data_IF_968454812937
#
_entry.id   IF_968454812937
#
_cell.length_a   1.000
_cell.length_b   1.000
_cell.length_c   1.000
_cell.angle_alpha   90.00
_cell.angle_beta   90.00
_cell.angle_gamma   90.00
#
_symmetry.space_group_name_H-M   'P 1'
#
loop_
_entity.id
_entity.type
_entity.pdbx_description
1 polymer ?
#
# COMPACT_ATOMS: atom_id res chain seq x y z
N UNK A 1 16.98 10.97 -14.37
CA UNK A 1 15.99 9.30 -13.94
C UNK A 1 14.90 10.14 -13.68
N UNK A 2 13.66 9.62 -14.55
CA UNK A 2 12.22 10.18 -14.17
C UNK A 2 11.79 9.01 -12.79
N UNK A 3 11.31 10.16 -11.93
CA UNK A 3 10.53 9.18 -10.72
C UNK A 3 9.33 8.30 -11.60
N UNK A 4 9.86 6.90 -10.58
CA UNK A 4 8.55 6.05 -10.81
C UNK A 4 7.17 6.21 -10.55
N UNK A 5 6.85 7.22 -9.81
CA UNK A 5 5.47 7.47 -9.28
C UNK A 5 5.08 8.24 -11.01
N UNK A 6 5.63 8.86 -11.16
CA UNK A 6 5.07 9.75 -12.20
C UNK A 6 4.72 9.20 -13.40
N UNK A 7 5.47 7.63 -13.10
CA UNK A 7 4.40 6.44 -14.23
C UNK A 7 3.96 5.45 -13.55
N UNK A 8 3.02 5.32 -12.91
CA UNK A 8 2.30 4.80 -12.04
C UNK A 8 1.68 2.92 -12.19
N UNK A 9 1.45 3.13 -13.98
CA UNK A 9 0.69 1.57 -14.58
C UNK A 9 1.77 1.03 -13.70
N UNK A 10 2.96 -0.01 -13.71
CA UNK A 10 3.38 -0.90 -12.95
C UNK A 10 2.99 -1.22 -11.81
N UNK A 11 3.36 -0.62 -11.04
CA UNK A 11 2.70 -0.55 -9.60
C UNK A 11 1.59 -0.45 -8.76
N UNK A 12 0.61 0.07 -10.49
CA UNK A 12 -0.87 -0.09 -10.17
C UNK A 12 -1.09 -1.43 -10.31
N UNK A 13 -0.43 -2.00 -11.78
CA UNK A 13 -1.30 -3.71 -12.27
C UNK A 13 -0.46 -4.61 -11.06
N UNK A 14 0.81 -3.83 -9.94
CA UNK A 14 1.18 -5.00 -8.97
C UNK A 14 -0.20 -5.06 -7.81
N UNK A 15 -0.49 -3.72 -7.44
CA UNK A 15 -1.43 -3.94 -6.37
C UNK A 15 -2.67 -4.73 -6.83
N UNK A 16 -2.77 -4.34 -7.71
CA UNK A 16 -4.49 -5.02 -8.55
C UNK A 16 -3.89 -6.67 -9.25
N UNK A 17 -2.77 -7.33 -8.85
CA UNK A 17 -2.77 -8.33 -8.84
C UNK A 17 -2.49 -8.75 -8.09
N UNK A 18 -1.99 -8.45 -7.09
CA UNK A 18 -1.99 -8.98 -5.46
C UNK A 18 -3.65 -9.29 -4.50
N UNK A 19 -4.19 -7.98 -5.17
CA UNK A 19 -5.87 -8.12 -5.04
C UNK A 19 -6.35 -9.03 -5.63
N UNK A 20 -6.04 -9.23 -6.57
CA UNK A 20 -6.77 -10.56 -7.47
C UNK A 20 -6.10 -11.68 -6.86
N UNK A 21 -4.64 -11.67 -6.84
CA UNK A 21 -4.62 -13.27 -5.71
C UNK A 21 -5.34 -13.69 -4.63
N UNK A 22 -4.88 -12.64 -3.90
CA UNK A 22 -5.77 -12.45 -2.51
C UNK A 22 -7.13 -13.03 -2.87
N UNK A 23 -7.81 -12.85 -3.37
CA UNK A 23 -9.25 -13.00 -3.53
C UNK A 23 -9.30 -14.64 -3.89
N UNK A 24 -8.37 -15.15 -4.62
CA UNK A 24 -8.16 -16.29 -5.50
C UNK A 24 -8.32 -17.35 -4.93
N UNK A 25 -7.18 -16.81 -3.62
CA UNK A 25 -6.94 -17.83 -2.99
C UNK A 25 -8.04 -17.91 -1.56
N UNK A 26 -8.59 -16.70 -0.85
CA UNK A 26 -9.82 -16.57 -0.35
C UNK A 26 -10.72 -18.23 -0.65
N UNK A 27 -11.23 -17.46 -1.73
CA UNK A 27 -12.08 -18.80 -2.25
C UNK A 27 -11.92 -20.37 -2.26
N UNK A 28 -10.19 -20.21 -2.98
CA UNK A 28 -9.82 -21.67 -2.54
C UNK A 28 -9.88 -21.87 -1.26
N UNK A 29 -9.94 -21.11 -0.21
CA UNK A 29 -9.34 -21.66 1.09
C UNK A 29 -11.04 -21.89 1.61
N UNK A 30 -11.84 -21.09 1.38
CA UNK A 30 -13.46 -21.49 1.02
C UNK A 30 -13.94 -22.51 0.66
N UNK A 31 -13.32 -22.88 -0.38
CA UNK A 31 -14.03 -24.19 -1.07
C UNK A 31 -13.74 -25.43 -0.12
N UNK A 32 -12.14 -24.98 0.01
CA UNK A 32 -11.28 -26.22 0.99
C UNK A 32 -12.33 -27.12 2.03
N UNK A 33 -12.27 -25.78 2.83
CA UNK A 33 -13.50 -25.65 4.33
C UNK A 33 -14.33 -26.36 3.66
N UNK A 34 -15.11 -25.71 2.81
CA UNK A 34 -16.28 -26.85 2.82
C UNK A 34 -16.46 -28.09 2.43
N UNK A 35 -15.53 -28.57 1.36
CA UNK A 35 -15.85 -29.54 1.36
C UNK A 35 -15.11 -30.59 1.94
N UNK A 36 -14.13 -30.49 3.02
CA UNK A 36 -13.53 -30.83 4.33
C UNK A 36 -14.57 -31.10 5.58
N UNK A 37 -15.08 -29.98 5.69
CA UNK A 37 -16.87 -30.31 6.21
C UNK A 37 -17.65 -31.41 5.81
N UNK A 38 -17.90 -31.34 4.46
CA UNK A 38 -18.74 -32.43 3.88
C UNK A 38 -18.06 -34.35 3.55
N UNK A 39 -16.68 -34.21 3.61
CA UNK A 39 -16.25 -35.60 3.59
C UNK A 39 -16.20 -35.96 5.54
N UNK A 40 -16.26 -35.03 6.37
CA UNK A 40 -16.63 -35.24 7.69
C UNK A 40 -18.48 -35.40 8.27
N UNK A 41 -18.86 -34.75 7.78
CA UNK A 41 -20.35 -35.43 7.54
C UNK A 41 -20.66 -36.58 7.44
N UNK A 42 -20.19 -36.70 5.57
CA UNK A 42 -20.59 -37.87 5.13
C UNK A 42 -20.20 -39.21 5.53
N UNK A 43 -18.65 -39.13 5.87
CA UNK A 43 -18.05 -40.54 5.79
C UNK A 43 -17.49 -40.25 7.38
N UNK A 44 -17.71 -39.82 8.30
CA UNK A 44 -17.17 -39.55 9.81
C UNK A 44 -17.47 -40.36 10.58
N UNK A 45 -18.50 -41.26 10.31
CA UNK A 45 -18.91 -42.63 11.41
C UNK A 45 -18.31 -43.81 11.26
N UNK A 46 -17.51 -43.66 9.73
CA UNK A 46 -16.45 -44.67 9.81
C UNK A 46 -15.69 -44.59 9.37
N UNK A 47 -15.17 -43.31 8.77
CA UNK A 47 -13.46 -42.63 8.92
C UNK A 47 -13.43 -41.32 9.79
N UNK A 48 -13.12 -42.14 10.82
CA UNK A 48 -12.95 -40.77 11.77
C UNK A 48 -11.80 -39.84 11.41
N UNK A 49 -10.81 -40.15 11.25
CA UNK A 49 -9.73 -39.26 10.28
C UNK A 49 -10.37 -37.97 9.55
N UNK A 50 -11.58 -38.00 8.75
CA UNK A 50 -11.74 -37.25 8.26
C UNK A 50 -12.13 -35.89 9.15
N UNK A 51 -13.01 -36.34 10.26
CA UNK A 51 -13.12 -34.91 11.02
C UNK A 51 -11.51 -34.43 11.26
N UNK A 52 -10.44 -34.97 11.68
CA UNK A 52 -8.92 -33.89 11.67
C UNK A 52 -8.51 -33.02 10.05
N UNK A 53 -9.38 -33.44 9.27
CA UNK A 53 -9.50 -32.82 7.68
C UNK A 53 -10.02 -31.89 8.03
N UNK A 54 -11.15 -31.78 8.39
CA UNK A 54 -12.46 -30.80 8.86
C UNK A 54 -11.37 -29.50 9.60
N UNK A 55 -11.26 -30.00 10.66
CA UNK A 55 -10.38 -29.14 12.19
C UNK A 55 -9.50 -28.49 11.54
N UNK A 56 -8.91 -28.97 10.97
CA UNK A 56 -7.50 -28.60 10.19
C UNK A 56 -7.74 -27.36 9.15
N UNK A 57 -8.34 -27.62 8.29
CA UNK A 57 -8.89 -26.50 7.27
C UNK A 57 -9.65 -25.61 7.99
N UNK A 58 -10.24 -25.86 8.62
CA UNK A 58 -11.67 -24.30 9.67
C UNK A 58 -10.08 -23.83 10.43
N UNK A 59 -8.81 -24.39 10.53
CA UNK A 59 -8.20 -23.53 11.87
C UNK A 59 -7.13 -22.81 10.62
N UNK A 60 -6.84 -23.30 9.46
CA UNK A 60 -6.01 -22.59 8.45
C UNK A 60 -6.62 -21.47 8.12
N UNK A 61 -8.22 -21.88 7.79
CA UNK A 61 -8.84 -20.67 7.19
C UNK A 61 -9.14 -19.60 8.17
N UNK A 62 -9.30 -19.85 9.33
CA UNK A 62 -9.27 -18.77 10.13
C UNK A 62 -7.98 -17.72 10.83
N UNK A 63 -6.91 -18.58 10.71
CA UNK A 63 -5.56 -17.69 10.54
C UNK A 63 -6.01 -17.08 9.06
N UNK A 64 -5.70 -18.02 7.77
CA UNK A 64 -5.81 -16.79 6.54
C UNK A 64 -6.75 -15.88 6.59
N UNK A 65 -7.99 -15.82 7.02
CA UNK A 65 -8.94 -14.38 7.12
C UNK A 65 -7.98 -13.38 8.02
N UNK A 66 -7.42 -13.32 9.11
CA UNK A 66 -6.56 -13.13 10.26
C UNK A 66 -5.64 -12.18 9.31
N UNK A 67 -4.63 -12.78 8.49
CA UNK A 67 -3.73 -12.14 7.32
C UNK A 67 -3.99 -11.46 6.64
N UNK A 68 -5.04 -11.83 6.09
CA UNK A 68 -6.03 -10.97 5.16
C UNK A 68 -6.67 -9.71 4.99
N UNK A 69 -6.94 -10.04 6.85
CA UNK A 69 -7.77 -8.22 6.98
C UNK A 69 -6.41 -7.51 7.97
N UNK A 70 -5.22 -8.07 8.08
CA UNK A 70 -3.94 -7.09 8.62
C UNK A 70 -3.66 -6.41 7.39
N UNK A 71 -3.67 -6.98 6.01
CA UNK A 71 -2.94 -6.75 4.62
C UNK A 71 -4.04 -5.97 4.14
N UNK A 72 -5.53 -6.07 4.40
CA UNK A 72 -5.99 -5.11 3.68
C UNK A 72 -6.36 -3.80 4.62
N UNK A 73 -6.03 -3.67 6.02
CA UNK A 73 -5.45 -2.85 7.03
C UNK A 73 -4.05 -1.54 6.75
N UNK A 74 -3.08 -2.65 6.01
CA UNK A 74 -1.89 -2.13 5.76
C UNK A 74 -1.90 -1.31 4.50
N UNK A 75 -2.67 -2.15 3.18
CA UNK A 75 -3.21 -1.47 2.11
C UNK A 75 -4.08 0.29 2.64
N UNK A 76 -5.07 -0.11 3.58
CA UNK A 76 -5.76 1.19 3.63
C UNK A 76 -5.00 2.45 4.65
N UNK A 77 -3.82 1.63 5.12
CA UNK A 77 -2.75 3.25 6.13
C UNK A 77 -2.14 3.40 4.50
N UNK A 78 -1.57 2.63 3.48
CA UNK A 78 -0.07 2.78 2.67
C UNK A 78 -1.45 4.00 1.92
N UNK A 79 -2.47 3.91 1.79
CA UNK A 79 -3.45 4.21 0.97
C UNK A 79 -3.16 5.82 1.33
N UNK A 80 -3.56 6.12 2.50
CA UNK A 80 -3.48 7.10 3.79
C UNK A 80 -2.47 8.21 3.35
N UNK A 81 -1.12 7.61 3.77
CA UNK A 81 0.28 7.95 3.49
C UNK A 81 0.41 8.60 1.79
N UNK A 82 0.34 7.52 0.70
CA UNK A 82 -0.03 8.35 -0.63
C UNK A 82 -0.57 9.74 -0.85
N UNK A 83 -1.95 9.42 0.08
CA UNK A 83 -2.78 10.92 -0.15
C UNK A 83 -2.05 12.10 0.65
N UNK A 84 -1.57 11.56 1.95
CA UNK A 84 -0.82 12.72 2.53
C UNK A 84 -0.01 13.74 1.34
N UNK A 85 1.20 12.29 1.27
CA UNK A 85 1.91 12.95 0.36
C UNK A 85 1.71 13.57 -1.06
N UNK A 86 0.53 13.17 -1.47
CA UNK A 86 0.27 13.98 -2.79
C UNK A 86 -0.40 14.86 -2.39
N UNK A 87 -1.53 15.14 -1.98
CA UNK A 87 -2.56 16.66 -1.52
C UNK A 87 -1.93 17.56 -0.37
N UNK A 88 -0.86 16.82 1.11
CA UNK A 88 0.07 17.90 1.61
C UNK A 88 1.13 18.39 1.23
N UNK A 89 1.79 17.41 1.16
CA UNK A 89 3.02 17.52 0.56
C UNK A 89 3.80 18.50 -0.56
N UNK A 90 3.16 17.36 -1.68
CA UNK A 90 3.36 17.94 -2.38
C UNK A 90 2.74 19.37 -3.39
N UNK A 91 1.49 19.48 -2.04
CA UNK A 91 0.83 20.75 -2.00
C UNK A 91 1.60 21.99 -1.61
N UNK A 92 2.24 21.52 -0.82
CA UNK A 92 3.29 22.55 -0.26
C UNK A 92 4.19 23.44 -1.04
N UNK A 93 5.07 22.10 -2.16
CA UNK A 93 5.89 22.63 -2.96
C UNK A 93 5.52 23.37 -3.76
N UNK A 94 4.03 23.08 -4.82
CA UNK A 94 3.33 23.85 -5.48
C UNK A 94 3.16 25.54 -4.52
N UNK A 95 2.84 25.49 -3.84
CA UNK A 95 2.76 26.76 -2.84
C UNK A 95 3.85 27.52 -2.32
N UNK A 96 5.32 27.22 -2.87
CA UNK A 96 6.49 27.97 -2.53
C UNK A 96 6.91 29.57 -2.91
N UNK A 97 6.82 30.31 -2.71
CA UNK A 97 6.70 32.04 -3.44
C UNK A 97 8.01 32.25 -2.72
N UNK A 98 8.29 32.14 -1.38
CA UNK A 98 9.57 32.82 -0.87
C UNK A 98 10.40 31.71 -0.29
N UNK A 99 11.97 31.96 0.18
CA UNK A 99 13.02 31.15 0.34
C UNK A 99 12.43 30.48 1.69
N UNK A 100 11.80 31.36 2.65
CA UNK A 100 10.99 30.84 4.11
C UNK A 100 9.96 29.43 3.44
N UNK A 101 9.02 29.82 2.75
CA UNK A 101 8.22 28.95 2.40
C UNK A 101 9.13 27.30 2.15
N UNK A 102 9.98 27.58 1.72
CA UNK A 102 10.76 26.18 1.11
C UNK A 102 11.69 25.59 2.06
N UNK A 103 12.21 26.42 2.61
CA UNK A 103 12.87 25.58 4.11
C UNK A 103 11.73 25.13 5.11
N UNK A 104 10.49 25.89 5.30
CA UNK A 104 9.76 24.98 5.99
C UNK A 104 8.88 23.64 5.08
N UNK A 105 9.17 23.53 4.03
CA UNK A 105 8.43 22.45 2.85
C UNK A 105 9.63 21.48 3.15
N UNK A 106 11.24 21.83 3.38
CA UNK A 106 12.02 20.87 3.82
C UNK A 106 11.98 20.57 5.30
N UNK A 107 11.61 20.78 6.10
CA UNK A 107 11.34 20.46 7.47
C UNK A 107 10.28 19.57 7.30
N UNK A 108 9.37 20.43 7.06
CA UNK A 108 8.00 19.21 6.89
C UNK A 108 8.18 17.79 6.32
N UNK A 109 8.56 17.88 4.90
CA UNK A 109 9.66 16.39 4.75
C UNK A 109 10.18 15.71 5.83
N UNK A 110 10.95 16.77 6.50
CA UNK A 110 12.20 15.67 7.41
C UNK A 110 11.38 15.13 8.83
N UNK A 111 9.85 15.85 8.65
CA UNK A 111 9.20 15.18 9.71
C UNK A 111 8.82 14.19 9.48
N UNK A 112 7.71 14.30 8.29
CA UNK A 112 7.49 13.39 7.53
C UNK A 112 8.15 11.65 7.25
N UNK A 113 9.57 12.25 6.88
CA UNK A 113 10.11 10.71 6.91
C UNK A 113 10.20 10.08 8.20
N UNK A 114 10.41 10.77 9.02
CA UNK A 114 10.62 10.67 10.72
C UNK A 114 9.45 9.71 11.08
N UNK A 115 8.33 9.68 10.88
CA UNK A 115 7.20 8.74 10.72
C UNK A 115 7.34 7.54 10.49
N UNK A 116 8.38 6.78 9.40
CA UNK A 116 8.32 5.46 9.02
C UNK A 116 7.26 4.75 8.12
N UNK A 117 7.40 3.53 7.52
CA UNK A 117 6.59 3.07 6.87
C UNK A 117 5.33 2.80 7.84
N UNK A 118 3.95 2.68 7.11
CA UNK A 118 2.79 2.35 7.42
C UNK A 118 2.23 1.48 8.12
N UNK A 119 2.89 0.66 6.74
CA UNK A 119 2.55 -0.69 7.00
C UNK A 119 3.10 -1.89 8.32
N UNK A 120 4.46 -1.29 8.90
CA UNK A 120 5.15 -2.21 9.65
C UNK A 120 4.40 -2.34 10.97
N UNK A 121 3.58 -1.20 11.28
CA UNK A 121 2.48 -1.73 12.17
C UNK A 121 1.68 -3.38 12.00
N UNK A 122 1.70 -3.80 10.79
CA UNK A 122 0.69 -5.15 10.37
C UNK A 122 2.00 -6.27 10.95
N UNK A 123 1.05 -7.64 10.95
CA UNK A 123 1.83 -8.72 10.73
C UNK A 123 1.41 -9.04 9.43
N UNK A 124 2.67 -9.04 8.87
CA UNK A 124 2.80 -9.76 7.38
C UNK A 124 3.40 -10.72 7.06
N UNK A 125 3.95 -10.91 7.94
CA UNK A 125 5.29 -11.89 8.16
C UNK A 125 5.26 -13.39 7.26
N UNK A 126 3.68 -13.90 7.62
CA UNK A 126 3.13 -14.99 6.59
C UNK A 126 2.55 -14.99 5.42
N UNK A 127 3.04 -13.69 5.04
CA UNK A 127 2.57 -13.12 3.61
C UNK A 127 3.84 -12.38 3.20
N UNK A 128 5.14 -12.88 3.45
CA UNK A 128 6.40 -12.43 2.92
C UNK A 128 6.35 -11.30 1.70
N UNK A 129 6.01 -12.15 0.93
CA UNK A 129 5.82 -12.25 -1.11
C UNK A 129 5.03 -10.70 -0.99
N UNK A 130 3.91 -10.71 -0.35
CA UNK A 130 2.85 -8.94 -0.31
C UNK A 130 3.32 -8.51 0.36
N UNK A 131 4.30 -8.65 1.96
CA UNK A 131 5.11 -7.32 2.41
C UNK A 131 6.08 -6.88 1.86
N UNK A 132 6.81 -8.18 1.21
CA UNK A 132 8.04 -6.98 0.22
C UNK A 132 7.34 -6.35 -0.46
N UNK A 133 6.21 -6.49 -1.53
CA UNK A 133 6.07 -5.74 -2.49
C UNK A 133 5.17 -4.37 -1.77
N UNK A 134 4.66 -4.80 -1.03
CA UNK A 134 3.98 -3.34 0.06
C UNK A 134 5.31 -2.08 0.29
N UNK A 135 6.42 -2.73 0.91
CA UNK A 135 7.99 -2.20 1.21
C UNK A 135 8.42 -1.31 0.28
N UNK A 136 8.14 -2.45 -0.75
CA UNK A 136 8.83 -1.56 -2.13
C UNK A 136 7.89 -0.70 -2.98
N UNK A 137 6.97 0.00 -2.45
CA UNK A 137 6.02 0.56 -3.00
C UNK A 137 5.84 1.64 -1.68
N UNK A 138 5.94 1.38 -0.77
CA UNK A 138 6.16 2.57 0.24
C UNK A 138 7.31 3.29 0.12
N UNK A 139 8.78 2.39 -0.25
CA UNK A 139 9.96 2.96 -0.72
C UNK A 139 9.85 4.24 -1.47
N UNK A 140 9.16 4.04 -2.27
CA UNK A 140 8.75 5.62 -3.70
C UNK A 140 8.82 6.58 -2.63
N UNK A 141 8.04 6.81 -1.70
CA UNK A 141 8.10 7.98 -1.49
C UNK A 141 8.51 8.92 -0.57
N UNK A 142 9.79 8.37 0.54
CA UNK A 142 10.22 8.43 1.02
C UNK A 142 11.91 9.29 0.06
N UNK A 143 12.20 8.06 -1.37
CA UNK A 143 12.86 8.26 -2.64
C UNK A 143 12.38 9.77 -2.80
N UNK A 144 11.43 10.09 -3.19
CA UNK A 144 10.94 11.25 -4.20
C UNK A 144 10.98 12.38 -3.14
N UNK A 145 10.59 12.06 -1.72
CA UNK A 145 11.09 13.45 -0.97
C UNK A 145 12.60 13.76 -0.77
N UNK A 146 13.18 12.56 -0.57
CA UNK A 146 15.01 13.18 -0.56
C UNK A 146 15.50 13.91 -2.06
N UNK A 147 14.54 13.36 -3.10
CA UNK A 147 15.23 14.29 -4.25
C UNK A 147 14.57 15.28 -4.02
N UNK A 148 13.15 15.83 -3.98
CA UNK A 148 13.01 17.04 -3.67
C UNK A 148 13.69 18.15 -2.98
N UNK A 149 13.71 17.34 -1.89
CA UNK A 149 14.57 18.01 -0.49
C UNK A 149 15.52 18.54 -1.33
N UNK A 150 16.60 17.25 -1.91
CA UNK A 150 17.87 17.81 -2.02
C UNK A 150 17.73 19.47 -3.35
N UNK A 151 16.33 18.91 -4.48
CA UNK A 151 16.51 20.30 -5.49
C UNK A 151 16.50 21.53 -4.42
N UNK A 152 15.03 21.47 -3.38
CA UNK A 152 14.72 23.18 -2.62
C UNK A 152 15.97 23.52 -2.27
N UNK A 153 16.79 22.42 -1.72
CA UNK A 153 17.95 22.81 -0.79
C UNK A 153 18.90 23.25 -2.12
N UNK A 154 18.97 22.77 -2.92
CA UNK A 154 20.09 23.40 -4.32
C UNK A 154 19.76 24.83 -4.92
N UNK A 155 18.13 24.93 -4.59
CA UNK A 155 17.70 26.42 -5.19
C UNK A 155 17.84 27.48 -4.07
N UNK A 156 19.20 28.36 -4.69
CA UNK A 156 19.66 29.42 -4.06
C UNK A 156 19.81 30.28 -4.99
N UNK A 157 20.32 31.57 -4.34
CA UNK A 157 20.56 32.90 -5.62
C UNK A 157 19.48 33.18 -6.04
N UNK A 158 20.10 34.35 -7.27
CA UNK A 158 19.20 34.97 -8.34
C UNK A 158 18.44 33.68 -9.09
N UNK A 159 18.64 33.12 -9.23
CA UNK A 159 17.80 32.01 -9.86
C UNK A 159 16.88 30.68 -9.41
N UNK A 160 17.43 30.99 -7.50
CA UNK A 160 16.10 30.20 -6.89
C UNK A 160 14.92 29.90 -7.63
N UNK A 161 13.96 30.91 -7.80
CA UNK A 161 12.75 30.79 -8.49
C UNK A 161 12.68 29.92 -9.53
N UNK A 162 13.30 30.32 -10.83
CA UNK A 162 13.28 29.25 -12.04
C UNK A 162 13.46 27.20 -11.75
N UNK A 163 14.18 27.20 -10.66
CA UNK A 163 14.68 25.98 -9.89
C UNK A 163 13.27 25.40 -9.16
N UNK A 164 12.66 26.07 -8.71
CA UNK A 164 11.21 25.89 -7.99
C UNK A 164 10.15 26.11 -9.17
N UNK A 165 10.03 26.37 -10.15
CA UNK A 165 8.98 26.51 -11.16
C UNK A 165 9.23 25.23 -11.68
N UNK A 166 10.20 24.87 -12.35
CA UNK A 166 11.04 23.92 -12.82
C UNK A 166 10.30 22.47 -12.04
N UNK A 167 10.57 22.83 -10.65
CA UNK A 167 10.48 21.63 -9.76
C UNK A 167 8.68 21.31 -9.50
N UNK A 168 7.94 22.39 -9.67
CA UNK A 168 6.48 22.42 -9.15
C UNK A 168 5.96 21.66 -10.46
N UNK A 169 6.59 21.59 -11.89
CA UNK A 169 6.06 21.28 -12.99
C UNK A 169 6.47 19.72 -13.35
N UNK A 170 7.93 19.94 -12.37
CA UNK A 170 8.55 18.06 -12.76
C UNK A 170 7.60 17.34 -12.06
N UNK A 171 7.13 17.60 -10.36
CA UNK A 171 6.32 16.97 -9.60
C UNK A 171 4.64 16.80 -10.08
N UNK A 172 4.09 17.38 -11.16
CA UNK A 172 3.00 17.37 -11.77
C UNK A 172 2.51 16.10 -11.79
N UNK A 173 3.13 14.92 -12.84
CA UNK A 173 2.87 13.68 -12.68
C UNK A 173 3.30 12.83 -11.36
N UNK A 174 4.36 13.24 -10.76
CA UNK A 174 4.42 12.18 -9.56
C UNK A 174 3.11 12.51 -8.80
N UNK A 175 2.55 13.60 -8.68
CA UNK A 175 1.13 14.00 -7.72
C UNK A 175 0.12 12.86 -8.61
N UNK A 176 -0.11 13.22 -9.86
CA UNK A 176 -1.18 12.27 -10.46
C UNK A 176 -1.12 10.83 -10.06
N UNK A 177 0.44 10.80 -10.22
CA UNK A 177 0.96 8.95 -10.06
C UNK A 177 0.63 8.52 -8.44
N UNK A 178 0.71 9.28 -7.62
CA UNK A 178 0.76 8.87 -6.21
C UNK A 178 -1.00 9.19 -5.98
N UNK A 179 -1.96 9.85 -6.96
CA UNK A 179 -3.10 9.47 -6.54
C UNK A 179 -3.59 8.29 -7.45
N UNK A 180 -2.72 8.09 -8.30
CA UNK A 180 -3.36 6.50 -9.00
C UNK A 180 -3.21 5.38 -7.78
N UNK A 181 -1.89 5.66 -7.07
CA UNK A 181 -1.33 4.25 -6.49
C UNK A 181 -2.00 4.20 -5.71
N UNK A 182 -2.68 5.60 -4.62
CA UNK A 182 -3.88 5.61 -3.73
C UNK A 182 -4.90 5.04 -3.50
N UNK A 183 -5.63 5.36 -4.80
CA UNK A 183 -6.90 4.53 -5.84
C UNK A 183 -6.46 3.14 -5.96
N UNK A 184 -5.39 2.70 -6.48
CA UNK A 184 -5.11 1.06 -5.88
C UNK A 184 -5.06 0.03 -4.97
N UNK A 185 -4.02 0.72 -4.09
CA UNK A 185 -4.51 1.00 -2.58
C UNK A 185 -6.12 0.81 -1.52
N UNK A 186 -6.47 1.83 -2.42
CA UNK A 186 -7.77 1.67 -1.67
C UNK A 186 -8.75 0.88 -1.91
N UNK A 187 -8.90 0.62 -3.58
CA UNK A 187 -9.39 -0.69 -4.12
C UNK A 187 -8.50 -2.40 -3.77
N UNK A 188 -7.81 -2.30 -3.35
CA UNK A 188 -7.31 -3.71 -2.66
C UNK A 188 -7.90 -3.82 -1.32
N UNK A 189 -7.67 -2.69 -0.62
CA UNK A 189 -8.75 -2.46 0.62
C UNK A 189 -10.14 -2.95 0.66
N UNK A 190 -10.59 -2.30 -0.30
CA UNK A 190 -12.20 -2.10 -0.55
C UNK A 190 -12.52 -3.49 -0.64
N UNK A 191 -11.97 -4.18 -1.64
CA UNK A 191 -12.42 -5.54 -2.40
C UNK A 191 -12.32 -6.60 -1.31
N UNK A 192 -11.47 -6.61 -0.31
CA UNK A 192 -11.42 -7.34 0.81
C UNK A 192 -12.21 -7.21 1.89
N UNK A 193 -12.42 -5.95 1.90
CA UNK A 193 -13.96 -5.64 2.95
C UNK A 193 -15.25 -6.37 2.69
N UNK A 194 -15.63 -6.37 1.01
CA UNK A 194 -16.90 -6.52 0.95
C UNK A 194 -16.85 -7.96 0.62
N UNK A 195 -15.81 -8.86 1.41
CA UNK A 195 -15.64 -10.27 0.83
C UNK A 195 -16.42 -10.59 2.85
N UNK A 196 -16.12 -9.95 3.27
CA UNK A 196 -16.27 -9.95 4.90
C UNK A 196 -17.23 -9.20 6.01
N UNK A 197 -18.28 -8.18 5.06
CA UNK A 197 -19.37 -7.79 4.95
C UNK A 197 -20.87 -8.81 4.93
N UNK A 198 -20.12 -10.13 4.27
CA UNK A 198 -21.35 -10.85 3.65
C UNK A 198 -21.34 -11.96 4.34
N UNK A 199 -20.58 -12.15 5.41
CA UNK A 199 -20.60 -13.57 6.43
C UNK A 199 -21.25 -13.14 8.03
#
# INVERSE_FOLDING_TARGET
MSSPIANPAPIVNTINGLSKESLSIDNGIATAKRDAAAFAENYGNHFQMVAELKDSTAQFSDRWVKVLLDSRDAASAIAVWYRRFSQVFLGMVSDIQTEGDRDDVVTEFKGFLEEGYPSAQFRLDSIAGLKQEFNNIEALVPQEIQKTMQVLQSATGPEWKQVIEKLQQDLVPVKAGSEQIERAFTGYASNLSRVYEKN
#
